data_IF_084959880569
#
_entry.id   IF_084959880569
#
_cell.length_a   1.000
_cell.length_b   1.000
_cell.length_c   1.000
_cell.angle_alpha   90.00
_cell.angle_beta   90.00
_cell.angle_gamma   90.00
#
_symmetry.space_group_name_H-M   'P 1'
#
loop_
_entity.id
_entity.type
_entity.pdbx_description
1 polymer ?
#
# COMPACT_ATOMS: atom_id res chain seq x y z
N UNK A 1 1.19 34.02 36.36
CA UNK A 1 1.03 34.59 34.77
C UNK A 1 1.90 33.19 34.31
N UNK A 2 1.56 33.10 32.96
CA UNK A 2 0.71 32.45 31.72
C UNK A 2 1.74 31.35 30.93
N UNK A 3 1.55 30.15 31.50
CA UNK A 3 1.21 28.80 30.43
C UNK A 3 2.41 28.94 29.32
N UNK A 4 3.86 28.81 29.26
CA UNK A 4 4.48 28.51 28.34
C UNK A 4 4.23 27.39 27.21
N UNK A 5 2.75 27.51 26.35
CA UNK A 5 3.07 26.64 25.32
C UNK A 5 3.81 26.77 24.26
N UNK A 6 5.02 25.77 24.59
CA UNK A 6 6.13 25.43 23.19
C UNK A 6 4.92 25.13 22.59
N UNK A 7 4.90 25.46 21.19
CA UNK A 7 4.22 25.67 20.05
C UNK A 7 4.96 24.56 19.03
N UNK A 8 4.43 23.15 18.88
CA UNK A 8 4.62 22.09 18.05
C UNK A 8 4.87 22.53 16.83
N UNK A 9 5.83 23.35 16.18
CA UNK A 9 6.33 23.26 14.54
C UNK A 9 6.81 22.26 14.52
N UNK A 10 6.39 21.27 14.03
CA UNK A 10 7.15 19.83 13.55
C UNK A 10 6.45 19.27 12.75
N UNK A 11 5.39 19.82 12.02
CA UNK A 11 4.14 18.60 11.40
C UNK A 11 4.30 18.74 9.88
N UNK A 12 5.05 20.17 9.57
CA UNK A 12 4.82 20.90 8.36
C UNK A 12 5.98 20.36 7.31
N UNK A 13 6.84 20.22 8.00
CA UNK A 13 8.00 19.47 6.83
C UNK A 13 8.08 17.95 6.60
N UNK A 14 7.66 17.02 7.31
CA UNK A 14 7.20 15.89 7.55
C UNK A 14 6.02 15.75 6.07
N UNK A 15 5.12 16.85 6.42
CA UNK A 15 4.19 16.68 5.41
C UNK A 15 4.86 16.75 3.98
N UNK A 16 5.65 17.93 3.49
CA UNK A 16 5.79 17.95 2.69
C UNK A 16 6.66 16.84 1.77
N UNK A 17 7.63 16.54 2.19
CA UNK A 17 8.33 15.00 2.17
C UNK A 17 7.52 13.90 1.61
N UNK A 18 6.41 13.22 2.24
CA UNK A 18 5.40 12.62 2.40
C UNK A 18 4.32 12.99 0.92
N UNK A 19 4.39 13.86 0.77
CA UNK A 19 3.46 14.52 -0.53
C UNK A 19 4.74 14.14 -1.85
N UNK A 20 5.84 14.70 -1.65
CA UNK A 20 6.68 14.41 -3.03
C UNK A 20 6.52 12.81 -3.21
N UNK A 21 7.02 11.60 -1.93
CA UNK A 21 7.27 10.69 -1.70
C UNK A 21 6.40 9.73 -2.81
N UNK A 22 4.90 10.28 -2.39
CA UNK A 22 3.19 9.96 -2.92
C UNK A 22 3.68 10.28 -4.23
N UNK A 23 3.97 11.71 -4.57
CA UNK A 23 3.72 11.86 -6.08
C UNK A 23 4.45 10.99 -6.84
N UNK A 24 5.79 10.91 -6.47
CA UNK A 24 6.98 9.93 -7.43
C UNK A 24 6.42 9.01 -7.14
N UNK A 25 6.06 8.03 -6.14
CA UNK A 25 5.16 6.75 -6.84
C UNK A 25 4.16 6.47 -7.81
N UNK A 26 3.24 7.76 -7.53
CA UNK A 26 1.94 7.56 -8.35
C UNK A 26 2.47 7.85 -9.89
N UNK A 27 3.86 8.90 -10.15
CA UNK A 27 3.70 9.00 -11.37
C UNK A 27 4.99 7.65 -12.10
N UNK A 28 5.27 6.94 -10.92
CA UNK A 28 6.34 5.63 -11.40
C UNK A 28 5.70 4.43 -11.96
N UNK A 29 4.32 4.22 -11.42
CA UNK A 29 3.35 3.79 -11.55
C UNK A 29 2.54 3.92 -12.28
N UNK A 30 1.78 5.26 -12.83
CA UNK A 30 1.46 5.59 -14.28
C UNK A 30 2.38 5.41 -15.73
N UNK A 31 3.86 5.77 -15.13
CA UNK A 31 4.66 4.88 -16.45
C UNK A 31 4.83 3.55 -16.66
N UNK A 32 4.73 2.78 -15.67
CA UNK A 32 4.49 1.34 -15.45
C UNK A 32 3.41 1.18 -16.39
N UNK A 33 2.56 1.30 -15.64
CA UNK A 33 0.88 1.15 -16.72
C UNK A 33 1.17 1.44 -18.33
N UNK A 34 1.48 2.31 -18.62
CA UNK A 34 1.91 2.78 -19.73
C UNK A 34 2.88 2.01 -20.55
N UNK A 35 3.70 1.96 -19.99
CA UNK A 35 4.68 0.60 -21.11
C UNK A 35 4.01 -0.46 -20.79
N UNK A 36 3.51 -1.12 -19.62
CA UNK A 36 2.71 -2.91 -19.81
C UNK A 36 1.64 -2.50 -20.64
N UNK A 37 0.70 -1.51 -20.99
CA UNK A 37 -0.66 -1.37 -22.10
C UNK A 37 0.68 -0.84 -23.59
N UNK A 38 1.79 -0.54 -23.67
CA UNK A 38 2.53 -0.73 -25.25
C UNK A 38 3.14 -1.73 -25.00
N UNK A 39 3.92 -2.37 -24.14
CA UNK A 39 3.92 -4.09 -24.37
C UNK A 39 3.02 -4.72 -25.05
N UNK A 40 1.45 -4.68 -24.27
CA UNK A 40 0.29 -5.25 -24.48
C UNK A 40 -0.09 -4.97 -25.73
N UNK A 41 -0.02 -3.79 -26.64
CA UNK A 41 -0.44 -3.69 -27.79
C UNK A 41 0.10 -4.35 -28.74
N UNK A 42 1.41 -4.28 -28.82
CA UNK A 42 2.35 -5.14 -29.52
C UNK A 42 2.27 -6.34 -30.01
N UNK A 43 1.86 -6.68 -28.46
CA UNK A 43 2.00 -8.65 -28.48
C UNK A 43 0.06 -8.78 -29.45
N UNK A 44 -0.83 -7.91 -29.22
CA UNK A 44 -1.77 -7.91 -29.95
C UNK A 44 -1.54 -7.78 -31.68
N UNK A 45 -0.71 -6.43 -31.60
CA UNK A 45 -0.50 -6.39 -32.91
C UNK A 45 0.08 -7.39 -33.71
N UNK A 46 1.23 -7.75 -32.89
CA UNK A 46 1.92 -9.35 -33.53
C UNK A 46 0.62 -10.48 -33.87
N UNK A 47 -0.08 -10.81 -32.74
CA UNK A 47 -1.21 -11.88 -33.06
C UNK A 47 -2.05 -11.57 -34.04
N UNK A 48 -2.45 -10.62 -34.59
CA UNK A 48 -3.04 -10.27 -35.34
C UNK A 48 -2.45 -9.88 -36.85
N UNK A 49 -1.25 -10.18 -36.79
CA UNK A 49 -0.53 -9.90 -37.84
C UNK A 49 -0.45 -10.95 -38.81
N UNK A 50 -0.28 -11.96 -37.59
CA UNK A 50 -0.10 -13.54 -37.74
C UNK A 50 -0.88 -14.30 -38.14
N UNK A 51 -2.16 -13.79 -37.88
CA UNK A 51 -3.67 -14.19 -38.37
C UNK A 51 -3.64 -15.09 -37.20
N UNK A 52 -3.18 -15.41 -35.88
CA UNK A 52 -3.34 -15.91 -34.24
C UNK A 52 -4.53 -15.48 -33.97
N UNK A 53 -6.00 -15.81 -33.94
CA UNK A 53 -7.03 -15.08 -34.01
C UNK A 53 -7.35 -15.78 -31.97
N UNK A 54 -7.12 -16.61 -31.94
CA UNK A 54 -6.78 -17.41 -30.70
C UNK A 54 -5.93 -16.79 -29.69
N UNK A 55 -5.10 -16.16 -29.97
CA UNK A 55 -4.41 -15.38 -29.33
C UNK A 55 -4.22 -14.23 -28.99
N UNK A 56 -5.05 -13.59 -29.83
CA UNK A 56 -5.35 -12.25 -29.71
C UNK A 56 -6.79 -12.32 -28.63
N UNK A 57 -7.60 -13.37 -28.87
CA UNK A 57 -8.76 -13.15 -27.87
C UNK A 57 -8.54 -13.48 -27.11
N UNK A 58 -7.42 -14.27 -26.61
CA UNK A 58 -7.05 -14.41 -25.14
C UNK A 58 -6.06 -13.27 -24.99
N UNK A 59 -5.28 -12.74 -25.03
CA UNK A 59 -5.12 -11.11 -24.93
C UNK A 59 -6.17 -10.48 -24.61
N UNK A 60 -6.97 -9.77 -25.36
CA UNK A 60 -8.37 -9.43 -25.08
C UNK A 60 -9.15 -9.58 -23.63
N UNK A 61 -9.40 -10.93 -23.69
CA UNK A 61 -9.53 -11.05 -22.67
C UNK A 61 -9.40 -11.40 -21.02
N UNK A 62 -7.60 -11.27 -21.24
CA UNK A 62 -6.88 -11.29 -20.20
C UNK A 62 -6.88 -9.98 -19.65
N UNK A 63 -6.94 -8.76 -20.54
CA UNK A 63 -6.93 -7.23 -20.22
C UNK A 63 -7.85 -6.52 -19.84
N UNK A 64 -9.00 -7.15 -20.25
CA UNK A 64 -10.54 -6.81 -19.78
C UNK A 64 -10.52 -6.82 -18.21
N UNK A 65 -11.63 -6.28 -17.88
CA UNK A 65 -12.10 -6.34 -16.66
C UNK A 65 -12.08 -7.46 -16.06
N UNK A 66 -10.87 -7.87 -15.25
CA UNK A 66 -10.90 -9.04 -14.16
C UNK A 66 -11.84 -8.61 -13.11
N UNK A 67 -12.67 -9.72 -12.78
CA UNK A 67 -13.69 -9.39 -11.69
C UNK A 67 -12.59 -9.63 -10.66
N UNK A 68 -12.59 -8.51 -9.74
CA UNK A 68 -11.67 -8.86 -8.56
C UNK A 68 -12.57 -10.39 -7.91
N UNK A 69 -11.48 -11.47 -8.27
CA UNK A 69 -12.04 -12.79 -6.96
C UNK A 69 -11.20 -11.58 -6.26
N UNK A 70 -11.32 -11.19 -4.95
CA UNK A 70 -11.25 -10.53 -3.89
C UNK A 70 -10.45 -11.99 -3.04
N UNK A 71 -9.20 -11.67 -3.42
CA UNK A 71 -8.45 -12.47 -1.78
C UNK A 71 -9.04 -12.72 -1.05
N UNK A 72 -10.08 -13.56 -0.47
CA UNK A 72 -11.84 -13.90 0.33
C UNK A 72 -10.72 -14.48 1.14
N UNK A 73 -9.79 -15.18 1.20
CA UNK A 73 -8.93 -16.00 2.31
C UNK A 73 -7.90 -14.84 3.11
N UNK A 74 -8.97 -14.20 3.94
CA UNK A 74 -8.02 -14.19 4.93
C UNK A 74 -8.33 -14.55 6.23
N UNK A 75 -7.54 -15.19 6.65
CA UNK A 75 -6.97 -16.00 7.26
C UNK A 75 -6.92 -15.27 9.26
N UNK A 76 -7.29 -15.60 10.62
CA UNK A 76 -6.80 -15.30 11.62
C UNK A 76 -5.49 -15.69 12.09
N UNK A 77 -4.77 -15.17 13.15
CA UNK A 77 -3.80 -15.45 13.45
C UNK A 77 -3.28 -16.92 13.90
N UNK A 78 -4.55 -17.67 14.33
CA UNK A 78 -4.25 -19.08 14.13
C UNK A 78 -4.46 -19.81 12.74
N UNK A 79 -4.60 -19.13 11.81
CA UNK A 79 -4.89 -19.93 10.64
C UNK A 79 -6.22 -19.99 9.83
N UNK A 80 -7.02 -20.19 10.73
CA UNK A 80 -8.63 -20.61 10.53
C UNK A 80 -9.10 -19.77 9.42
N UNK A 81 -9.95 -19.99 8.61
CA UNK A 81 -10.58 -19.14 7.34
C UNK A 81 -11.64 -17.82 8.12
N UNK A 82 -11.92 -17.03 7.66
CA UNK A 82 -12.62 -15.55 8.01
C UNK A 82 -13.59 -15.27 6.81
N UNK A 83 -14.56 -15.77 7.42
CA UNK A 83 -15.40 -16.31 6.10
C UNK A 83 -16.47 -14.73 6.37
N UNK A 84 -16.75 -13.70 7.64
CA UNK A 84 -17.33 -12.87 7.85
C UNK A 84 -16.53 -11.38 7.25
N UNK A 85 -16.92 -10.53 6.41
CA UNK A 85 -16.90 -9.30 5.74
C UNK A 85 -16.03 -8.60 6.81
N UNK A 86 -17.08 -8.10 7.60
CA UNK A 86 -16.66 -7.17 8.88
C UNK A 86 -15.34 -7.65 9.62
N UNK A 87 -15.64 -9.16 9.76
CA UNK A 87 -14.35 -10.05 10.72
C UNK A 87 -12.82 -9.40 9.64
N UNK A 88 -13.07 -9.87 8.24
CA UNK A 88 -11.87 -9.68 7.67
C UNK A 88 -11.60 -8.61 7.62
N UNK A 89 -12.41 -6.87 7.48
CA UNK A 89 -11.61 -5.64 7.59
C UNK A 89 -11.25 -5.48 9.20
N UNK A 90 -11.86 -5.87 9.94
CA UNK A 90 -11.02 -6.07 11.91
C UNK A 90 -9.70 -6.75 11.57
N UNK A 91 -9.21 -7.47 10.53
CA UNK A 91 -7.88 -8.40 10.70
C UNK A 91 -7.20 -7.58 10.32
N UNK A 92 -7.92 -7.05 8.79
CA UNK A 92 -6.89 -6.38 8.07
C UNK A 92 -6.36 -4.94 9.07
N UNK A 93 -7.02 -4.07 9.73
CA UNK A 93 -6.89 -3.08 10.57
C UNK A 93 -5.75 -3.74 11.59
N UNK A 94 -6.04 -4.74 12.59
CA UNK A 94 -4.97 -5.15 13.66
C UNK A 94 -3.56 -5.62 12.78
N UNK A 95 -3.59 -6.11 11.67
CA UNK A 95 -2.32 -6.30 11.20
C UNK A 95 -1.68 -5.00 10.77
N UNK A 96 -2.17 -4.44 10.17
CA UNK A 96 -1.38 -3.15 9.79
C UNK A 96 -1.08 -2.34 11.02
N UNK A 97 -1.96 -2.32 12.12
CA UNK A 97 -2.04 -1.90 13.33
C UNK A 97 -0.29 -2.49 14.05
N UNK A 98 0.09 -4.22 14.33
CA UNK A 98 1.49 -4.17 14.40
C UNK A 98 2.21 -4.38 13.68
N UNK A 99 2.47 -3.72 12.37
CA UNK A 99 3.13 -3.58 11.38
C UNK A 99 3.95 -2.26 11.32
N UNK A 100 2.87 -1.46 11.59
CA UNK A 100 3.25 0.13 11.39
C UNK A 100 3.05 0.21 12.57
N UNK A 101 2.99 0.50 13.95
CA UNK A 101 3.26 0.71 15.52
C UNK A 101 4.56 1.32 15.70
N UNK A 102 4.81 2.98 16.03
CA UNK A 102 5.93 2.76 16.18
C UNK A 102 6.18 2.42 17.43
N UNK A 103 7.38 1.92 18.37
CA UNK A 103 7.30 2.11 19.45
C UNK A 103 7.52 3.56 20.05
N UNK A 104 6.79 3.22 21.19
CA UNK A 104 6.61 4.14 22.19
C UNK A 104 8.02 5.14 22.54
N UNK A 105 8.58 6.17 21.85
CA UNK A 105 9.71 6.82 22.11
C UNK A 105 9.96 6.78 23.28
N UNK A 106 11.42 6.10 23.37
CA UNK A 106 12.10 5.64 25.14
C UNK A 106 11.98 7.09 26.18
N UNK A 107 11.06 7.04 26.94
CA UNK A 107 10.70 7.95 28.06
C UNK A 107 12.28 7.96 28.43
N UNK A 108 13.01 9.34 28.51
CA UNK A 108 14.37 9.54 29.42
C UNK A 108 14.34 8.55 30.71
N UNK A 109 14.88 7.67 31.21
CA UNK A 109 15.46 6.97 32.25
C UNK A 109 16.00 8.41 32.87
N UNK A 110 15.40 9.05 34.26
CA UNK A 110 15.69 10.23 35.19
C UNK A 110 16.65 9.18 35.67
N UNK A 111 18.05 9.49 35.17
CA UNK A 111 19.22 9.60 36.59
C UNK A 111 18.68 9.92 38.02
N UNK A 112 18.25 9.19 38.26
CA UNK A 112 18.35 9.95 40.26
C UNK A 112 20.06 9.75 40.27
N UNK A 113 20.46 11.22 40.60
CA UNK A 113 21.55 11.19 41.36
C UNK A 113 21.00 10.68 42.42
N UNK A 114 22.33 9.92 43.09
CA UNK A 114 22.36 9.91 44.58
C UNK A 114 23.23 11.24 45.26
N UNK A 115 22.55 12.01 46.23
CA UNK A 115 23.19 12.65 46.73
C UNK A 115 24.00 11.62 47.98
N UNK A 116 25.28 12.16 48.17
CA UNK A 116 26.23 12.50 49.50
C UNK A 116 27.82 13.27 49.34
#
# INVERSE_FOLDING_TARGET
MTDSRRSITAGNECDGARKSLKHQMVKSLRRYRELWWKSKVREMEKAFATGNSRALYQLVRSTGPRKATVSETVSEKDGSLIHSQKRRLERWAEHFEEQFSWPPGTQPVAIMHPGE
#
